data_IF_193951185446
#
_entry.id   IF_193951185446
#
_cell.length_a   1.000
_cell.length_b   1.000
_cell.length_c   1.000
_cell.angle_alpha   90.00
_cell.angle_beta   90.00
_cell.angle_gamma   90.00
#
_symmetry.space_group_name_H-M   'P 1'
#
loop_
_entity.id
_entity.type
_entity.pdbx_description
1 polymer ?
#
# COMPACT_ATOMS: atom_id res chain seq x y z
N UNK A 1 7.82 21.15 -3.56
CA UNK A 1 8.64 20.39 -4.69
C UNK A 1 8.61 18.45 -4.75
N UNK A 2 8.34 18.27 -5.70
CA UNK A 2 8.41 16.44 -6.11
C UNK A 2 9.54 15.83 -6.57
N UNK A 3 9.98 14.46 -6.42
CA UNK A 3 10.50 13.78 -6.90
C UNK A 3 10.70 13.68 -8.12
N UNK A 4 11.56 13.90 -9.46
CA UNK A 4 11.84 13.80 -10.71
C UNK A 4 13.27 13.01 -11.28
N UNK A 5 12.81 12.05 -12.15
CA UNK A 5 13.66 11.49 -12.67
C UNK A 5 14.78 12.07 -13.52
N UNK A 6 16.32 11.86 -12.94
CA UNK A 6 17.07 12.42 -13.37
C UNK A 6 18.07 11.32 -14.44
N UNK A 7 16.92 10.80 -14.99
CA UNK A 7 17.51 9.77 -16.33
C UNK A 7 16.81 10.45 -17.51
N UNK A 8 17.26 10.41 -18.85
CA UNK A 8 17.07 10.47 -20.45
C UNK A 8 16.14 8.80 -20.85
N UNK A 9 16.33 8.14 -20.06
CA UNK A 9 16.13 6.57 -20.62
C UNK A 9 14.49 6.40 -19.48
N UNK A 10 13.64 6.74 -20.67
CA UNK A 10 12.25 6.66 -19.72
C UNK A 10 11.33 5.73 -20.98
N UNK A 11 11.93 4.83 -21.34
CA UNK A 11 10.95 4.13 -23.18
C UNK A 11 10.69 3.25 -22.29
N UNK A 12 11.13 1.73 -21.69
CA UNK A 12 10.48 0.61 -21.35
C UNK A 12 9.77 1.24 -19.83
N UNK A 13 9.78 2.18 -19.54
CA UNK A 13 8.62 2.84 -18.55
C UNK A 13 6.94 3.23 -19.00
N UNK A 14 7.36 4.15 -20.06
CA UNK A 14 6.33 4.91 -20.92
C UNK A 14 5.29 3.46 -21.64
N UNK A 15 6.32 2.25 -22.58
CA UNK A 15 5.68 1.36 -22.45
C UNK A 15 4.94 0.47 -21.25
N UNK A 16 5.69 -0.06 -20.51
CA UNK A 16 4.41 -0.38 -19.32
C UNK A 16 3.35 0.74 -18.94
N UNK A 17 3.49 1.84 -18.89
CA UNK A 17 2.32 2.50 -18.73
C UNK A 17 1.30 2.31 -19.89
N UNK A 18 1.50 2.64 -20.79
CA UNK A 18 0.65 2.52 -21.79
C UNK A 18 0.36 0.79 -21.94
N UNK A 19 0.69 0.14 -21.71
CA UNK A 19 0.40 -1.26 -21.69
C UNK A 19 -0.71 -1.66 -20.56
N UNK A 20 -0.19 -1.14 -19.02
CA UNK A 20 -1.06 -0.78 -18.15
C UNK A 20 -2.41 -0.13 -18.37
N UNK A 21 -2.45 1.19 -19.13
CA UNK A 21 -3.57 2.02 -19.58
C UNK A 21 -4.55 1.09 -20.20
N UNK A 22 -3.98 0.87 -21.36
CA UNK A 22 -4.73 -0.21 -22.19
C UNK A 22 -5.27 -1.25 -21.70
N UNK A 23 -4.81 -2.05 -20.79
CA UNK A 23 -5.22 -3.76 -20.20
C UNK A 23 -6.04 -3.39 -18.82
N UNK A 24 -6.30 -1.59 -18.41
CA UNK A 24 -6.89 -1.57 -17.49
C UNK A 24 -7.87 -2.04 -16.67
N UNK A 25 -8.96 -2.25 -17.51
CA UNK A 25 -10.38 -3.53 -17.13
C UNK A 25 -9.98 -4.42 -16.73
N UNK A 26 -8.73 -5.45 -17.69
CA UNK A 26 -8.62 -6.31 -17.86
C UNK A 26 -8.11 -6.88 -16.41
N UNK A 27 -6.97 -6.07 -16.16
CA UNK A 27 -6.08 -5.88 -15.19
C UNK A 27 -7.29 -6.04 -13.68
N UNK A 28 -8.01 -5.02 -13.43
CA UNK A 28 -9.02 -5.04 -12.40
C UNK A 28 -9.93 -6.00 -12.34
N UNK A 29 -10.27 -6.84 -13.46
CA UNK A 29 -10.94 -7.87 -13.03
C UNK A 29 -10.19 -9.14 -12.78
N UNK A 30 -9.37 -9.08 -13.52
CA UNK A 30 -8.06 -9.98 -13.01
C UNK A 30 -7.67 -10.22 -11.11
N UNK A 31 -7.56 -8.66 -10.48
CA UNK A 31 -7.24 -8.73 -9.88
C UNK A 31 -8.43 -8.61 -8.71
N UNK A 32 -9.71 -8.67 -8.87
CA UNK A 32 -11.08 -9.07 -8.13
C UNK A 32 -11.18 -10.64 -8.17
N UNK A 33 -10.99 -11.78 -9.25
CA UNK A 33 -11.01 -13.03 -9.19
C UNK A 33 -10.04 -13.60 -8.67
N UNK A 34 -8.73 -13.15 -8.52
CA UNK A 34 -7.34 -13.54 -7.86
C UNK A 34 -7.89 -13.56 -6.24
N UNK A 35 -8.32 -12.59 -5.64
CA UNK A 35 -8.87 -12.00 -4.20
C UNK A 35 -9.89 -12.38 -4.00
N UNK A 36 -10.62 -13.71 -4.78
CA UNK A 36 -11.47 -14.30 -4.50
C UNK A 36 -11.24 -15.83 -4.17
N UNK A 37 -9.94 -16.17 -4.31
CA UNK A 37 -9.65 -17.04 -4.00
C UNK A 37 -8.14 -17.11 -3.34
N UNK A 38 -7.76 -15.68 -3.10
CA UNK A 38 -6.75 -15.56 -2.44
C UNK A 38 -7.42 -14.10 -1.57
N UNK A 39 -7.09 -14.64 -0.04
CA UNK A 39 -7.62 -13.32 0.92
C UNK A 39 -6.06 -12.61 1.56
N UNK A 40 -6.40 -11.35 0.70
CA UNK A 40 -5.27 -10.08 1.22
C UNK A 40 -5.13 -10.14 2.16
N UNK A 41 -4.07 -9.94 2.85
CA UNK A 41 -3.41 -9.35 4.14
C UNK A 41 -4.06 -7.95 5.03
N UNK A 42 -4.46 -7.93 6.18
CA UNK A 42 -5.54 -6.63 6.23
C UNK A 42 -4.91 -5.74 6.50
N UNK A 43 -3.14 -5.20 5.83
CA UNK A 43 -2.65 -4.31 5.75
C UNK A 43 -1.27 -4.77 5.36
N UNK A 44 -0.78 -4.08 4.23
CA UNK A 44 0.83 -4.33 3.85
C UNK A 44 1.28 -2.59 3.40
N UNK A 45 2.57 -2.77 3.05
CA UNK A 45 3.16 -1.75 2.48
C UNK A 45 4.38 -2.41 0.94
N UNK A 46 4.27 -2.21 0.10
CA UNK A 46 5.05 -2.65 -0.97
C UNK A 46 6.58 -1.43 -1.38
N UNK A 47 7.43 -1.17 -1.01
CA UNK A 47 8.61 -0.65 -1.73
C UNK A 47 9.09 -0.83 -3.05
N UNK A 48 9.00 0.64 -3.84
CA UNK A 48 8.95 0.37 -5.33
C UNK A 48 10.29 0.96 -6.04
N UNK A 49 11.04 0.71 -6.68
CA UNK A 49 12.05 1.10 -7.13
C UNK A 49 11.66 1.58 -8.76
N UNK A 50 11.80 2.80 -9.00
CA UNK A 50 11.87 3.42 -10.68
C UNK A 50 13.59 4.11 -11.34
N UNK A 51 13.78 3.05 -12.33
CA UNK A 51 14.71 3.39 -13.13
C UNK A 51 14.86 3.86 -14.30
N UNK A 52 13.81 4.34 -14.72
CA UNK A 52 13.39 4.41 -16.21
C UNK A 52 12.88 3.29 -17.44
N UNK A 53 14.11 2.48 -17.11
CA UNK A 53 14.09 1.11 -17.33
C UNK A 53 13.65 -0.22 -17.02
N UNK A 54 12.88 0.02 -15.45
CA UNK A 54 12.43 -0.85 -14.80
C UNK A 54 11.66 -0.18 -13.87
N UNK A 55 10.54 -0.99 -13.38
CA UNK A 55 10.00 -0.85 -12.32
C UNK A 55 9.81 -2.00 -11.62
N UNK A 56 10.07 -1.97 -10.60
CA UNK A 56 9.89 -3.08 -9.36
C UNK A 56 9.47 -3.12 -7.84
N UNK A 57 8.75 -3.81 -7.22
CA UNK A 57 9.03 -3.99 -5.32
C UNK A 57 10.54 -4.96 -5.40
N UNK A 58 10.48 -3.85 -4.20
CA UNK A 58 11.77 -4.36 -3.37
C UNK A 58 12.02 -4.89 -2.03
N UNK A 59 10.95 -4.46 -1.69
CA UNK A 59 10.69 -4.87 -0.26
C UNK A 59 8.84 -5.03 -0.25
N UNK A 60 8.66 -6.21 0.66
CA UNK A 60 7.15 -6.03 1.41
C UNK A 60 7.12 -6.57 2.64
N UNK A 61 5.85 -5.21 3.03
CA UNK A 61 6.17 -5.08 4.85
C UNK A 61 4.53 -5.64 4.93
N UNK A 62 4.79 -6.75 5.74
CA UNK A 62 2.82 -6.97 6.17
C UNK A 62 2.63 -6.11 7.66
N UNK A 63 3.57 -5.50 8.03
CA UNK A 63 3.42 -4.37 9.50
C UNK A 63 4.29 -3.52 9.47
N UNK A 64 3.37 -2.77 8.36
CA UNK A 64 3.94 -1.12 7.87
C UNK A 64 4.06 -0.52 9.01
N UNK A 65 4.94 0.38 9.09
CA UNK A 65 5.25 1.32 10.66
C UNK A 65 4.97 2.88 10.25
N UNK A 66 4.29 3.48 9.16
CA UNK A 66 4.59 4.40 8.39
C UNK A 66 3.25 5.29 8.28
N UNK A 67 2.42 4.95 8.93
CA UNK A 67 1.42 5.41 8.87
C UNK A 67 0.87 6.63 9.22
N UNK A 68 1.63 7.47 9.75
CA UNK A 68 1.58 9.12 10.21
C UNK A 68 2.19 9.66 9.12
N UNK A 69 2.78 8.92 7.64
CA UNK A 69 3.31 9.57 6.60
C UNK A 69 2.55 9.45 4.95
N UNK A 70 0.68 9.20 5.43
CA UNK A 70 -0.10 9.30 4.68
C UNK A 70 -0.46 10.43 5.00
N UNK A 71 -0.99 11.49 3.65
CA UNK A 71 -1.73 12.25 3.42
C UNK A 71 -3.12 12.62 4.32
N UNK A 72 -3.06 13.59 5.46
CA UNK A 72 -4.50 13.78 6.01
C UNK A 72 -5.74 13.60 4.93
N UNK A 73 -5.81 14.15 3.73
CA UNK A 73 -6.65 13.81 2.73
C UNK A 73 -7.20 12.49 2.26
N UNK A 74 -5.92 11.34 2.86
CA UNK A 74 -6.49 9.82 2.38
C UNK A 74 -7.21 9.34 3.40
N UNK A 75 -7.41 10.09 4.78
CA UNK A 75 -8.18 9.91 5.71
C UNK A 75 -9.54 8.98 6.02
N UNK A 76 -10.31 9.33 5.07
CA UNK A 76 -11.40 9.13 4.47
C UNK A 76 -11.41 7.56 3.92
N UNK A 77 -10.57 7.36 3.09
CA UNK A 77 -10.09 6.35 2.04
C UNK A 77 -9.70 5.30 3.00
N UNK A 78 -8.75 5.46 3.58
CA UNK A 78 -8.14 4.03 4.81
C UNK A 78 -8.74 3.98 5.89
N UNK A 79 -9.96 4.33 6.10
CA UNK A 79 -11.15 4.32 7.31
C UNK A 79 -11.74 3.13 5.98
N UNK A 80 -12.26 3.38 5.24
CA UNK A 80 -13.80 2.87 4.18
C UNK A 80 -12.35 1.44 3.93
N UNK A 81 -11.18 1.39 3.72
CA UNK A 81 -10.50 0.20 3.16
C UNK A 81 -10.51 -0.64 4.85
N UNK A 82 -10.34 0.16 5.65
CA UNK A 82 -10.26 -1.04 7.23
C UNK A 82 -11.22 -1.32 7.59
N UNK A 83 -12.20 -0.79 7.27
CA UNK A 83 -13.78 -1.31 7.37
C UNK A 83 -14.31 -2.66 6.68
N UNK A 84 -13.52 -2.95 5.50
CA UNK A 84 -13.70 -3.66 4.38
C UNK A 84 -12.92 -4.70 4.75
N UNK A 85 -11.88 -4.64 5.80
CA UNK A 85 -10.59 -5.59 5.39
C UNK A 85 -11.14 -6.57 6.99
N UNK A 86 -11.65 -5.31 7.95
CA UNK A 86 -12.49 -5.72 9.38
C UNK A 86 -13.76 -6.75 8.98
N UNK A 87 -14.72 -6.37 8.08
CA UNK A 87 -15.77 -7.02 7.86
C UNK A 87 -15.39 -8.66 7.19
N UNK A 88 -14.27 -8.56 6.12
CA UNK A 88 -14.04 -9.54 5.67
C UNK A 88 -13.36 -10.37 6.65
N UNK A 89 -12.38 -9.88 7.23
CA UNK A 89 -11.19 -10.60 8.20
C UNK A 89 -12.03 -11.46 9.32
N UNK A 90 -12.83 -10.16 10.38
CA UNK A 90 -12.81 -10.79 11.83
C UNK A 90 -14.29 -9.51 11.71
N UNK A 91 -15.78 -10.04 11.14
CA UNK A 91 -16.91 -9.48 11.25
C UNK A 91 -17.75 -9.05 12.03
N UNK A 92 -17.40 -10.17 13.40
CA UNK A 92 -17.45 -9.85 14.51
C UNK A 92 -17.18 -9.29 15.83
N UNK A 93 -15.58 -8.72 15.70
CA UNK A 93 -14.90 -8.19 16.27
C UNK A 93 -15.22 -6.97 16.84
N UNK A 94 -15.57 -7.15 18.26
CA UNK A 94 -15.79 -5.69 18.91
C UNK A 94 -14.43 -4.85 19.91
N UNK A 95 -14.01 -5.46 19.75
CA UNK A 95 -11.85 -4.64 20.31
C UNK A 95 -11.03 -5.57 18.97
N UNK A 96 -10.47 -4.54 18.93
CA UNK A 96 -9.03 -4.75 18.52
C UNK A 96 -7.75 -4.27 19.81
N UNK A 97 -6.91 -5.47 19.69
CA UNK A 97 -5.15 -4.96 20.43
C UNK A 97 -4.62 -5.22 19.22
N UNK A 98 -3.54 -3.74 19.54
CA UNK A 98 -2.87 -3.50 18.84
C UNK A 98 -1.25 -4.08 19.85
N UNK A 99 -0.37 -5.04 19.36
CA UNK A 99 0.52 -5.19 19.61
C UNK A 99 1.92 -4.32 18.98
N UNK A 100 1.89 -2.94 19.15
CA UNK A 100 3.76 -2.44 18.86
C UNK A 100 4.63 -3.11 18.97
N UNK A 101 5.57 -2.72 18.31
CA UNK A 101 6.73 -3.33 18.27
C UNK A 101 7.49 -2.31 19.37
N UNK A 102 9.00 -3.03 20.02
CA UNK A 102 9.78 -2.42 21.54
C UNK A 102 10.14 -0.96 21.07
N UNK A 103 9.31 -0.04 19.85
CA UNK A 103 10.66 0.81 20.00
C UNK A 103 9.73 2.45 20.74
N UNK A 104 10.16 1.96 22.19
CA UNK A 104 9.92 3.28 22.97
C UNK A 104 10.15 4.68 22.90
N UNK A 105 11.23 4.61 22.10
CA UNK A 105 11.72 5.69 21.97
C UNK A 105 11.78 6.87 20.80
N UNK A 106 11.65 6.19 19.62
CA UNK A 106 11.10 6.48 18.81
C UNK A 106 9.70 7.32 18.00
N UNK A 107 10.70 8.54 18.46
CA UNK A 107 8.83 9.80 18.04
C UNK A 107 8.37 9.42 16.67
N UNK A 108 9.22 9.04 15.63
CA UNK A 108 7.98 9.10 14.48
C UNK A 108 7.58 7.54 14.23
N UNK A 109 7.99 6.53 15.30
CA UNK A 109 7.31 5.20 15.47
C UNK A 109 5.94 5.42 16.14
N UNK A 110 5.69 6.32 17.32
CA UNK A 110 4.67 6.39 18.46
C UNK A 110 3.72 7.19 17.81
N UNK A 111 4.30 8.28 16.91
CA UNK A 111 3.10 8.56 15.77
C UNK A 111 2.52 7.95 14.95
N UNK A 112 3.32 6.27 14.38
CA UNK A 112 2.82 6.12 13.30
C UNK A 112 1.80 5.14 14.57
N UNK A 113 1.85 5.03 15.94
CA UNK A 113 0.68 3.94 15.96
C UNK A 113 -0.33 5.00 16.45
N UNK A 114 0.12 5.96 16.68
CA UNK A 114 -1.38 7.10 17.35
C UNK A 114 -1.78 7.48 16.25
N UNK A 115 -1.38 7.51 14.82
CA UNK A 115 -2.43 7.61 13.66
C UNK A 115 -3.02 6.13 13.03
N UNK A 116 -2.25 4.78 12.99
CA UNK A 116 -3.25 3.17 13.38
C UNK A 116 -3.94 3.29 13.80
#
# INVERSE_FOLDING_TARGET
MVPHLITALSGPLLELESKVLEATPTIERWFRLEWQEHTPPFYCSVDLRNSGFKLSPVDTNLFPGGFNNLSPEMLPLAVQAAMAAIEKICPEAKNLLLIPERHTRNTFYLQNIACL
#
